data_IF_550307080353
#
_entry.id   IF_550307080353
#
_cell.length_a   1.000
_cell.length_b   1.000
_cell.length_c   1.000
_cell.angle_alpha   90.00
_cell.angle_beta   90.00
_cell.angle_gamma   90.00
#
_symmetry.space_group_name_H-M   'P 1'
#
loop_
_entity.id
_entity.type
_entity.pdbx_description
1 polymer ?
#
# COMPACT_ATOMS: atom_id res chain seq x y z
N UNK A 1 -7.74 23.99 54.62
CA UNK A 1 -8.81 24.12 54.28
C UNK A 1 -8.97 25.03 52.92
N UNK A 2 -8.44 26.10 52.83
CA UNK A 2 -8.09 27.37 51.92
C UNK A 2 -7.72 26.71 50.55
N UNK A 3 -6.01 26.25 50.77
CA UNK A 3 -5.55 25.50 49.60
C UNK A 3 -6.19 24.57 48.61
N UNK A 4 -7.22 24.30 48.67
CA UNK A 4 -8.52 22.68 48.31
C UNK A 4 -9.33 23.73 47.98
N UNK A 5 -9.93 24.77 48.40
CA UNK A 5 -10.64 26.34 47.84
C UNK A 5 -10.28 26.75 46.47
N UNK A 6 -8.98 27.29 47.00
CA UNK A 6 -8.18 28.01 45.99
C UNK A 6 -8.30 27.00 44.39
N UNK A 7 -7.90 25.30 44.55
CA UNK A 7 -7.79 24.70 43.86
C UNK A 7 -9.19 24.23 43.28
N UNK A 8 -10.20 24.62 43.74
CA UNK A 8 -11.73 24.21 43.16
C UNK A 8 -11.54 25.46 42.68
N UNK A 9 -11.41 26.28 43.01
CA UNK A 9 -11.75 27.90 41.96
C UNK A 9 -10.73 28.14 40.79
N UNK A 10 -9.75 27.63 40.59
CA UNK A 10 -9.01 27.24 39.59
C UNK A 10 -9.58 26.10 38.37
N UNK A 11 -10.44 25.81 39.15
CA UNK A 11 -11.05 24.52 38.15
C UNK A 11 -12.64 25.47 37.82
N UNK A 12 -12.51 26.95 37.97
CA UNK A 12 -14.01 27.67 37.64
C UNK A 12 -13.55 27.62 36.28
N UNK A 13 -14.61 27.20 34.94
CA UNK A 13 -14.57 27.72 33.98
C UNK A 13 -14.65 29.14 33.94
N UNK A 14 -13.42 29.66 33.21
CA UNK A 14 -13.08 30.76 33.36
C UNK A 14 -13.24 31.26 31.67
N UNK A 15 -13.31 30.07 30.78
CA UNK A 15 -13.71 30.52 29.47
C UNK A 15 -14.54 29.81 28.99
N UNK A 16 -15.44 30.86 27.82
CA UNK A 16 -16.72 29.91 27.22
C UNK A 16 -16.54 28.86 26.30
N UNK A 17 -16.91 27.88 25.89
CA UNK A 17 -16.73 26.95 25.36
C UNK A 17 -17.58 27.46 23.46
N UNK A 18 -16.51 27.52 22.61
CA UNK A 18 -16.86 28.13 21.41
C UNK A 18 -16.56 26.60 20.60
N UNK A 19 -17.88 26.43 19.65
CA UNK A 19 -17.70 25.45 18.64
C UNK A 19 -17.57 26.10 17.05
N UNK A 20 -17.01 25.26 16.24
CA UNK A 20 -16.12 25.80 14.99
C UNK A 20 -16.78 24.48 14.39
N UNK A 21 -17.10 25.13 12.63
CA UNK A 21 -16.86 24.30 11.98
C UNK A 21 -16.51 24.52 10.75
N UNK A 22 -16.08 23.43 10.12
CA UNK A 22 -14.98 23.13 8.80
C UNK A 22 -16.09 22.83 7.94
N UNK A 23 -16.36 23.01 7.15
CA UNK A 23 -17.28 22.35 5.87
C UNK A 23 -16.46 22.23 4.59
N UNK A 24 -16.05 21.25 4.09
CA UNK A 24 -15.28 20.75 3.05
C UNK A 24 -16.62 20.82 1.70
N UNK A 25 -16.43 21.88 0.78
CA UNK A 25 -17.11 21.97 -0.75
C UNK A 25 -16.18 21.60 -1.47
N UNK A 26 -14.89 21.74 -1.95
CA UNK A 26 -14.43 20.87 -2.81
C UNK A 26 -12.98 20.05 -2.16
N UNK A 27 -12.37 19.12 -2.96
CA UNK A 27 -11.65 18.55 -2.37
C UNK A 27 -10.43 19.45 -1.89
N UNK A 28 -10.34 19.01 -0.26
CA UNK A 28 -9.17 19.91 0.52
C UNK A 28 -9.31 20.95 0.57
N UNK A 29 -10.78 21.70 0.02
CA UNK A 29 -11.01 23.39 0.44
C UNK A 29 -12.16 23.57 0.96
N UNK A 30 -12.40 23.74 2.47
CA UNK A 30 -13.13 24.33 3.46
C UNK A 30 -13.54 25.59 3.55
N UNK A 31 -15.02 25.52 3.67
CA UNK A 31 -15.20 26.95 4.48
C UNK A 31 -15.45 26.97 5.92
N UNK A 32 -14.81 28.08 6.65
CA UNK A 32 -14.91 27.82 8.26
C UNK A 32 -16.45 29.05 8.94
N UNK A 33 -17.42 28.02 9.78
CA UNK A 33 -18.13 28.61 10.28
C UNK A 33 -18.23 28.79 11.67
N UNK A 34 -18.64 29.70 12.63
CA UNK A 34 -19.08 29.40 13.61
C UNK A 34 -20.68 29.85 13.89
N UNK A 35 -21.40 29.18 15.10
CA UNK A 35 -22.96 29.78 15.55
C UNK A 35 -22.67 30.92 16.25
N UNK A 36 -21.66 31.39 17.07
CA UNK A 36 -21.37 31.81 18.26
C UNK A 36 -20.58 33.44 17.43
N UNK A 37 -21.66 34.70 17.93
CA UNK A 37 -21.49 35.88 17.40
C UNK A 37 -20.56 36.28 18.99
N UNK A 38 -19.73 37.15 18.61
CA UNK A 38 -18.51 37.78 19.35
C UNK A 38 -19.30 39.07 19.89
N UNK A 39 -18.93 39.86 21.11
CA UNK A 39 -19.30 41.11 21.72
C UNK A 39 -19.05 42.05 20.04
N UNK A 40 -18.49 42.35 19.45
CA UNK A 40 -18.16 42.78 18.15
C UNK A 40 -18.90 42.46 17.08
N UNK A 41 -19.11 41.82 16.76
CA UNK A 41 -20.35 40.96 15.88
C UNK A 41 -19.22 40.72 14.64
N UNK A 42 -17.99 40.49 14.94
CA UNK A 42 -17.19 40.14 14.15
C UNK A 42 -16.93 38.51 13.82
N UNK A 43 -15.77 38.06 12.84
CA UNK A 43 -15.08 36.76 12.62
C UNK A 43 -13.96 36.16 13.67
N UNK A 44 -14.20 34.80 13.87
CA UNK A 44 -13.28 34.37 14.99
C UNK A 44 -12.22 33.89 14.63
N UNK A 45 -11.19 34.17 14.97
CA UNK A 45 -10.25 33.70 14.16
C UNK A 45 -9.45 32.12 15.29
N UNK A 46 -9.08 31.41 14.58
CA UNK A 46 -8.50 29.67 14.92
C UNK A 46 -7.37 29.17 14.44
N UNK A 47 -6.42 28.72 15.28
CA UNK A 47 -5.21 27.76 14.32
C UNK A 47 -5.49 26.78 13.93
N UNK A 48 -5.51 25.94 12.89
CA UNK A 48 -5.46 25.23 12.26
C UNK A 48 -4.11 23.72 13.08
N UNK A 49 -3.97 22.63 12.76
CA UNK A 49 -2.98 21.79 13.25
C UNK A 49 -1.43 22.03 12.54
N UNK A 50 -1.60 22.68 11.49
CA UNK A 50 -0.12 23.26 10.77
C UNK A 50 0.43 24.81 11.32
N UNK A 51 -0.36 25.39 11.90
CA UNK A 51 0.00 26.67 12.41
C UNK A 51 -1.01 27.58 11.80
N UNK A 52 -1.60 27.37 10.81
CA UNK A 52 -2.08 28.38 10.26
C UNK A 52 -3.40 28.81 10.69
N UNK A 53 -3.73 30.34 10.83
CA UNK A 53 -4.55 31.40 11.29
C UNK A 53 -5.89 31.42 10.24
N UNK A 54 -7.20 30.70 10.41
CA UNK A 54 -8.64 31.13 10.36
C UNK A 54 -9.54 31.04 10.59
N UNK A 55 -10.42 31.92 9.79
CA UNK A 55 -10.94 32.82 10.20
C UNK A 55 -12.26 32.70 9.84
N UNK A 56 -13.07 32.18 11.31
CA UNK A 56 -14.38 31.57 11.17
C UNK A 56 -15.37 32.79 10.95
N UNK A 57 -16.33 32.50 9.96
CA UNK A 57 -17.65 33.26 10.16
C UNK A 57 -18.95 32.99 10.79
N UNK A 58 -19.26 33.98 11.16
CA UNK A 58 -20.75 33.77 12.22
C UNK A 58 -22.06 33.66 11.12
N UNK A 59 -22.68 32.15 10.80
CA UNK A 59 -23.55 32.02 9.86
C UNK A 59 -24.39 31.77 11.31
N UNK A 60 -25.98 31.69 11.42
CA UNK A 60 -26.74 30.87 11.59
C UNK A 60 -27.03 30.08 11.33
N UNK A 61 -26.40 28.76 12.29
CA UNK A 61 -26.12 27.28 11.71
C UNK A 61 -26.66 26.94 13.18
N UNK A 62 -27.51 25.68 13.12
CA UNK A 62 -27.82 25.04 14.42
C UNK A 62 -27.78 23.39 13.65
N UNK A 63 -27.15 22.80 14.92
CA UNK A 63 -26.26 21.39 14.91
C UNK A 63 -26.22 20.84 15.90
N UNK A 64 -27.91 19.35 15.64
CA UNK A 64 -28.45 18.86 17.08
C UNK A 64 -27.90 17.24 16.86
N UNK A 65 -28.20 16.50 17.87
CA UNK A 65 -28.01 14.96 17.55
C UNK A 65 -26.62 15.03 17.07
N UNK A 66 -25.47 15.25 18.01
CA UNK A 66 -24.00 14.96 18.45
C UNK A 66 -24.17 13.94 19.48
N UNK A 67 -25.13 13.16 20.18
CA UNK A 67 -24.73 12.40 20.93
C UNK A 67 -23.92 11.12 20.42
N UNK A 68 -22.74 11.41 21.51
CA UNK A 68 -21.98 9.62 21.56
C UNK A 68 -22.60 8.56 22.45
N UNK A 69 -23.61 7.91 22.07
CA UNK A 69 -24.34 7.05 22.75
C UNK A 69 -23.25 5.78 22.42
N UNK A 70 -22.98 4.64 23.70
CA UNK A 70 -22.25 3.49 24.27
C UNK A 70 -23.19 2.43 23.69
N UNK A 71 -24.70 2.30 23.29
CA UNK A 71 -25.51 1.06 23.00
C UNK A 71 -26.17 1.67 21.55
N UNK A 72 -26.31 0.97 20.70
CA UNK A 72 -27.26 1.22 19.83
C UNK A 72 -26.96 1.23 18.22
N UNK A 73 -28.22 2.43 17.65
CA UNK A 73 -27.62 2.54 16.09
C UNK A 73 -26.95 3.95 16.63
N UNK A 74 -25.80 4.31 16.07
CA UNK A 74 -25.23 5.39 15.46
C UNK A 74 -26.15 6.80 15.52
N UNK A 75 -25.77 7.86 16.15
CA UNK A 75 -26.82 9.36 16.12
C UNK A 75 -26.43 9.61 14.57
N UNK A 76 -27.61 9.98 13.90
CA UNK A 76 -27.44 10.85 12.78
C UNK A 76 -27.42 12.45 13.20
N UNK A 77 -26.64 12.96 13.40
CA UNK A 77 -26.77 14.45 13.53
C UNK A 77 -27.33 14.75 12.56
N UNK A 78 -28.61 16.35 12.92
CA UNK A 78 -28.98 17.14 12.07
C UNK A 78 -28.57 18.66 12.28
N UNK A 79 -28.11 19.01 10.90
CA UNK A 79 -27.37 20.60 10.34
C UNK A 79 -28.41 20.91 10.05
N UNK A 80 -29.14 22.36 10.60
CA UNK A 80 -30.11 23.28 9.57
C UNK A 80 -29.26 24.53 9.57
N UNK A 81 -29.37 24.96 8.75
CA UNK A 81 -28.69 26.35 7.85
C UNK A 81 -29.41 27.12 7.33
N UNK A 82 -29.66 28.51 8.07
CA UNK A 82 -30.92 29.17 7.31
C UNK A 82 -31.04 29.73 5.96
N UNK A 83 -31.65 29.55 5.11
CA UNK A 83 -31.87 30.03 4.01
C UNK A 83 -31.98 31.44 3.10
N UNK A 84 -30.74 31.99 3.82
CA UNK A 84 -30.34 33.33 3.43
C UNK A 84 -29.19 32.87 1.61
N UNK A 85 -29.89 32.99 0.94
CA UNK A 85 -29.51 31.84 -0.13
C UNK A 85 -28.00 32.77 -0.89
N UNK A 86 -27.79 34.37 0.26
CA UNK A 86 -26.88 34.87 -1.24
C UNK A 86 -25.25 34.68 -0.04
N UNK A 87 -25.16 34.77 1.08
CA UNK A 87 -24.29 34.73 1.78
C UNK A 87 -23.63 33.40 2.40
N UNK A 88 -24.57 32.25 2.20
CA UNK A 88 -24.44 30.86 2.36
C UNK A 88 -23.52 30.00 1.14
N UNK A 89 -24.21 30.77 -0.20
CA UNK A 89 -23.48 30.34 -1.39
C UNK A 89 -22.52 31.05 -1.97
N UNK A 90 -22.57 32.35 -1.57
CA UNK A 90 -20.81 33.43 -1.86
C UNK A 90 -19.51 32.24 -0.95
N UNK A 91 -19.86 32.07 0.69
CA UNK A 91 -19.25 31.45 1.29
C UNK A 91 -18.71 29.77 0.81
N UNK A 92 -19.66 29.35 -0.34
CA UNK A 92 -19.49 28.11 -0.93
C UNK A 92 -19.07 28.32 -2.22
N UNK A 93 -18.37 29.58 -2.75
CA UNK A 93 -18.19 29.70 -4.32
C UNK A 93 -19.16 29.49 -5.35
N UNK A 94 -20.47 29.22 -4.71
CA UNK A 94 -21.38 29.36 -5.66
C UNK A 94 -22.13 28.21 -5.55
N UNK A 95 -21.46 26.98 -5.42
CA UNK A 95 -22.57 25.71 -5.30
C UNK A 95 -23.77 25.94 -4.19
N UNK A 96 -24.61 24.46 -5.18
CA UNK A 96 -25.92 25.03 -4.44
C UNK A 96 -25.65 23.83 -3.08
N UNK A 97 -27.23 23.58 -2.65
CA UNK A 97 -26.94 22.69 -1.40
C UNK A 97 -27.12 21.21 -1.86
N UNK A 98 -27.74 21.31 -3.10
CA UNK A 98 -27.08 19.48 -3.44
C UNK A 98 -25.60 18.97 -4.07
N UNK A 99 -24.72 20.11 -4.28
CA UNK A 99 -23.55 19.36 -4.17
C UNK A 99 -22.22 19.40 -3.20
N UNK A 100 -23.38 20.01 -1.66
CA UNK A 100 -22.94 19.41 -0.44
C UNK A 100 -23.11 17.78 -0.01
N UNK A 101 -23.87 17.09 -0.91
CA UNK A 101 -24.49 15.75 -0.41
C UNK A 101 -22.78 15.01 -0.57
N UNK A 102 -22.24 14.10 0.14
CA UNK A 102 -20.89 13.43 0.19
C UNK A 102 -19.81 14.37 0.93
N UNK A 103 -20.22 15.39 1.37
CA UNK A 103 -19.14 16.56 1.99
C UNK A 103 -18.50 16.31 3.07
N UNK A 104 -17.76 16.93 3.42
CA UNK A 104 -17.96 16.54 5.00
C UNK A 104 -17.78 17.75 5.63
N UNK A 105 -18.11 17.52 7.26
CA UNK A 105 -18.13 18.56 7.76
C UNK A 105 -17.34 18.42 9.26
N UNK A 106 -16.77 18.92 9.61
CA UNK A 106 -15.81 18.36 10.80
C UNK A 106 -16.03 19.66 11.90
N UNK A 107 -16.61 19.15 13.42
CA UNK A 107 -16.78 19.72 14.44
C UNK A 107 -15.68 20.07 15.14
N UNK A 108 -15.00 21.21 15.42
CA UNK A 108 -13.82 21.14 16.19
C UNK A 108 -14.76 21.96 17.73
N UNK A 109 -14.12 21.81 19.13
CA UNK A 109 -14.45 22.74 20.18
C UNK A 109 -13.13 22.63 20.80
N UNK A 110 -13.40 24.24 21.62
CA UNK A 110 -12.26 25.23 21.86
C UNK A 110 -12.84 25.52 22.97
N UNK A 111 -11.99 26.65 23.81
CA UNK A 111 -11.97 27.19 25.02
C UNK A 111 -11.79 28.69 24.28
N UNK A 112 -12.60 29.59 24.84
CA UNK A 112 -12.38 31.26 23.44
C UNK A 112 -11.41 31.65 24.70
N UNK A 113 -10.26 31.07 25.28
CA UNK A 113 -8.95 31.86 25.52
C UNK A 113 -8.34 31.21 25.03
N UNK A 114 -7.78 30.22 23.84
CA UNK A 114 -7.16 29.74 23.01
C UNK A 114 -7.44 29.98 21.74
N UNK A 115 -8.29 31.38 21.26
CA UNK A 115 -8.93 31.94 19.96
C UNK A 115 -7.38 32.62 20.52
N UNK A 116 -7.49 33.19 18.54
CA UNK A 116 -5.80 33.93 18.24
C UNK A 116 -5.74 35.15 18.47
N UNK A 117 -4.99 35.87 19.60
CA UNK A 117 -4.92 37.22 20.45
C UNK A 117 -5.58 36.89 21.69
N UNK A 118 -5.89 35.49 22.51
CA UNK A 118 -5.92 35.17 23.65
C UNK A 118 -4.82 34.82 24.32
N UNK A 119 -4.75 34.83 25.69
CA UNK A 119 -3.62 34.32 26.41
C UNK A 119 -3.12 32.68 25.81
N UNK A 120 -4.04 32.12 25.85
CA UNK A 120 -3.93 30.77 25.37
C UNK A 120 -3.29 30.26 23.90
N UNK A 121 -3.45 31.65 23.36
CA UNK A 121 -3.25 31.01 21.94
C UNK A 121 -2.22 30.27 21.33
N UNK A 122 -1.74 29.06 20.85
CA UNK A 122 -0.60 28.24 21.06
C UNK A 122 -0.92 27.61 19.65
N UNK A 123 0.71 26.97 19.09
CA UNK A 123 1.01 26.02 17.76
C UNK A 123 1.24 25.01 18.49
N UNK A 124 1.02 23.62 18.42
CA UNK A 124 -0.25 22.87 18.14
C UNK A 124 -0.96 24.16 18.56
N UNK A 125 -2.50 24.06 18.33
CA UNK A 125 -3.71 24.48 18.73
C UNK A 125 -4.34 23.61 19.77
N UNK A 126 -5.53 24.23 21.05
CA UNK A 126 -5.51 23.16 22.09
C UNK A 126 -7.30 23.07 21.57
N UNK A 127 -7.76 21.79 21.58
CA UNK A 127 -8.75 21.62 21.08
C UNK A 127 -9.25 20.48 21.75
N UNK A 128 -10.60 20.45 21.78
CA UNK A 128 -10.89 18.92 22.24
C UNK A 128 -11.26 18.08 20.91
N UNK A 129 -11.50 16.45 21.31
CA UNK A 129 -11.02 15.99 19.69
C UNK A 129 -12.31 16.01 18.91
N UNK A 130 -12.04 16.41 17.87
CA UNK A 130 -12.70 17.53 16.66
C UNK A 130 -12.85 15.42 16.11
N UNK A 131 -14.81 16.04 15.70
CA UNK A 131 -15.24 14.77 15.13
C UNK A 131 -15.94 15.49 13.83
N UNK A 132 -16.05 14.46 12.51
CA UNK A 132 -16.23 14.53 11.66
C UNK A 132 -17.29 13.90 10.75
N UNK A 133 -18.19 14.31 10.42
CA UNK A 133 -19.34 13.79 9.43
C UNK A 133 -19.15 13.88 7.96
N UNK A 134 -20.26 13.28 7.63
CA UNK A 134 -20.47 13.33 5.89
C UNK A 134 -22.07 13.54 5.74
N UNK A 135 -22.28 14.72 5.39
CA UNK A 135 -23.05 14.81 4.80
C UNK A 135 -24.15 13.90 3.88
N UNK A 136 -25.05 13.05 4.27
CA UNK A 136 -25.52 11.93 3.66
C UNK A 136 -26.39 12.24 2.46
N UNK A 137 -27.67 13.52 3.42
CA UNK A 137 -28.82 13.47 1.99
C UNK A 137 -29.50 15.06 3.19
N UNK A 138 -30.12 15.70 2.12
CA UNK A 138 -31.12 16.85 2.36
C UNK A 138 -32.45 16.19 2.79
N UNK A 139 -32.92 16.40 4.86
CA UNK A 139 -33.82 16.19 5.17
C UNK A 139 -35.00 16.82 4.81
N UNK A 140 -34.64 17.83 4.74
CA UNK A 140 -36.13 19.19 4.43
C UNK A 140 -35.31 20.18 3.56
N UNK A 141 -36.18 20.89 3.14
CA UNK A 141 -35.98 22.41 2.18
C UNK A 141 -37.30 23.14 2.31
N UNK A 142 -36.86 24.05 3.17
CA UNK A 142 -38.03 25.17 3.29
C UNK A 142 -37.22 26.70 2.69
N UNK A 143 -37.68 27.54 2.63
CA UNK A 143 -38.09 29.55 2.49
C UNK A 143 -37.00 29.64 3.16
N UNK A 144 -37.14 29.36 4.71
CA UNK A 144 -36.13 29.83 5.72
C UNK A 144 -35.00 29.05 5.94
N UNK A 145 -35.12 27.74 6.06
CA UNK A 145 -34.23 27.29 6.04
C UNK A 145 -33.64 25.69 5.17
N UNK A 146 -32.44 25.37 5.23
CA UNK A 146 -32.06 23.42 5.11
C UNK A 146 -31.75 22.46 5.93
N UNK A 147 -32.44 21.51 5.86
CA UNK A 147 -31.78 20.88 7.02
C UNK A 147 -31.16 19.38 5.88
N UNK A 148 -29.73 19.13 6.62
CA UNK A 148 -29.24 18.00 6.01
C UNK A 148 -28.90 17.25 7.28
N UNK A 149 -28.81 15.90 7.04
CA UNK A 149 -28.78 14.51 8.17
C UNK A 149 -27.27 14.19 7.49
N UNK A 150 -26.85 13.66 8.68
CA UNK A 150 -25.73 13.85 8.99
C UNK A 150 -25.23 12.00 9.50
N UNK A 151 -24.24 11.63 8.35
CA UNK A 151 -24.02 10.37 9.06
C UNK A 151 -22.33 10.40 9.18
N UNK A 152 -22.00 9.31 10.11
CA UNK A 152 -20.06 8.73 10.38
C UNK A 152 -20.33 8.72 9.08
N UNK A 153 -18.72 8.77 8.38
CA UNK A 153 -17.65 8.15 7.47
C UNK A 153 -17.98 6.68 7.38
N UNK A 154 -18.42 5.64 8.02
CA UNK A 154 -18.75 4.22 8.16
C UNK A 154 -20.02 3.65 8.71
N UNK A 155 -20.89 4.53 8.47
CA UNK A 155 -22.59 4.63 8.59
C UNK A 155 -23.31 4.91 7.05
N UNK A 156 -22.13 5.37 5.95
CA UNK A 156 -22.37 5.93 4.40
C UNK A 156 -23.00 4.60 4.09
N UNK A 157 -24.13 4.53 3.31
CA UNK A 157 -24.62 3.24 2.55
C UNK A 157 -23.55 2.66 1.94
N UNK A 158 -23.41 1.44 1.80
CA UNK A 158 -22.15 0.29 0.86
C UNK A 158 -20.98 0.55 1.53
N UNK A 159 -21.25 0.88 2.65
CA UNK A 159 -19.65 0.98 3.21
C UNK A 159 -19.49 0.16 4.35
N UNK A 160 -19.23 -0.82 3.94
CA UNK A 160 -18.87 -2.26 5.20
C UNK A 160 -16.97 -2.30 5.99
N UNK A 161 -17.23 -2.22 6.97
CA UNK A 161 -16.33 -2.65 7.91
C UNK A 161 -16.44 -4.24 8.21
N UNK A 162 -15.22 -4.69 8.21
CA UNK A 162 -13.86 -4.64 8.10
C UNK A 162 -13.82 -3.82 6.13
N UNK A 163 -13.02 -3.19 5.76
CA UNK A 163 -12.87 -3.18 4.08
C UNK A 163 -11.94 -4.03 3.71
N UNK A 164 -11.26 -5.22 4.69
CA UNK A 164 -9.94 -5.73 4.55
C UNK A 164 -10.88 -7.38 4.51
N UNK A 165 -10.98 -7.44 3.07
CA UNK A 165 -11.17 -9.44 3.35
C UNK A 165 -10.11 -9.97 3.78
N UNK A 166 -10.24 -10.91 4.81
CA UNK A 166 -9.38 -12.16 5.68
C UNK A 166 -9.66 -13.11 4.11
N UNK A 167 -8.76 -13.80 3.24
CA UNK A 167 -9.01 -14.73 2.01
C UNK A 167 -8.18 -15.64 3.04
N UNK A 168 -8.79 -16.81 3.24
CA UNK A 168 -7.90 -18.47 3.79
C UNK A 168 -7.03 -18.60 2.96
N UNK A 169 -5.96 -18.46 3.39
CA UNK A 169 -4.58 -19.34 2.65
C UNK A 169 -3.43 -18.48 2.05
N UNK A 170 -3.80 -16.92 2.20
CA UNK A 170 -3.06 -15.68 1.67
C UNK A 170 -2.49 -15.13 2.65
N UNK A 171 -1.72 -14.57 2.61
CA UNK A 171 -0.83 -13.57 3.26
C UNK A 171 -1.24 -12.09 2.87
N UNK A 172 -2.07 -11.56 4.06
CA UNK A 172 -2.86 -10.11 3.84
C UNK A 172 -1.31 -9.19 4.14
N UNK A 173 -0.25 -8.99 4.38
CA UNK A 173 0.60 -8.02 4.37
C UNK A 173 1.51 -7.50 2.87
N UNK A 174 1.82 -6.93 3.02
CA UNK A 174 2.80 -5.77 2.46
C UNK A 174 3.94 -6.77 1.84
N UNK A 175 4.25 -6.83 0.58
CA UNK A 175 5.55 -7.29 0.55
C UNK A 175 6.76 -6.53 0.98
N UNK A 176 7.52 -7.24 1.76
CA UNK A 176 8.92 -6.43 2.22
C UNK A 176 8.54 -4.86 3.47
N UNK A 177 6.82 -5.07 3.78
CA UNK A 177 6.39 -4.12 4.51
C UNK A 177 7.46 -3.51 6.08
N UNK A 178 7.66 -4.79 6.18
CA UNK A 178 7.74 -4.40 7.75
C UNK A 178 9.87 -5.42 7.53
N UNK A 179 10.14 -4.79 6.21
CA UNK A 179 11.58 -5.32 6.31
C UNK A 179 12.76 -4.27 7.35
N UNK A 180 13.75 -5.71 8.25
CA UNK A 180 14.59 -4.46 9.53
C UNK A 180 14.71 -3.31 8.77
N UNK A 181 15.31 -3.15 7.31
CA UNK A 181 15.85 -2.23 6.38
C UNK A 181 14.85 -0.84 6.60
N UNK A 182 13.85 -0.98 6.62
CA UNK A 182 12.68 0.26 7.12
C UNK A 182 13.05 0.76 8.28
N UNK A 183 12.53 2.19 8.11
CA UNK A 183 12.91 3.20 9.29
C UNK A 183 11.05 2.62 9.87
N UNK A 184 11.11 2.77 11.61
CA UNK A 184 10.10 2.20 11.75
C UNK A 184 8.77 3.13 11.60
N UNK A 185 8.41 4.19 10.97
CA UNK A 185 7.58 5.17 10.61
C UNK A 185 6.69 4.43 9.31
N UNK A 186 8.02 3.98 8.53
CA UNK A 186 7.53 3.62 7.36
C UNK A 186 6.81 1.58 7.07
N UNK A 187 7.11 1.32 8.08
CA UNK A 187 6.88 -0.11 8.17
C UNK A 187 5.31 -0.14 8.21
N UNK A 188 4.94 -1.70 7.04
CA UNK A 188 3.39 -1.37 7.15
C UNK A 188 3.20 -2.76 6.98
N UNK A 189 2.94 -3.61 7.96
CA UNK A 189 2.34 -4.84 8.09
C UNK A 189 3.14 -6.04 8.17
N UNK A 190 3.60 -7.09 8.38
CA UNK A 190 4.09 -8.11 9.19
C UNK A 190 4.98 -9.22 8.10
N UNK A 191 5.23 -8.73 6.97
CA UNK A 191 6.33 -9.08 5.85
C UNK A 191 7.97 -8.66 6.43
N UNK A 192 8.40 -9.17 7.13
CA UNK A 192 10.08 -9.28 7.48
C UNK A 192 11.25 -9.18 6.49
N UNK A 193 10.80 -9.45 5.32
CA UNK A 193 11.67 -10.04 4.05
C UNK A 193 12.27 -8.68 3.94
N UNK A 194 13.80 -8.88 4.27
CA UNK A 194 14.56 -7.88 3.29
C UNK A 194 14.34 -7.06 2.08
N UNK A 195 14.88 -5.00 2.22
CA UNK A 195 14.72 -4.98 0.85
C UNK A 195 15.46 -5.36 0.13
N UNK A 196 16.54 -5.52 -0.06
CA UNK A 196 18.05 -5.72 -0.45
C UNK A 196 17.94 -7.63 -0.95
N UNK A 197 16.90 -8.16 -0.81
CA UNK A 197 16.49 -9.39 -1.35
C UNK A 197 17.81 -10.25 -1.01
N UNK A 198 18.55 -9.86 0.64
CA UNK A 198 19.85 -10.56 1.24
C UNK A 198 18.97 -11.64 1.98
N UNK A 199 19.56 -13.00 1.97
CA UNK A 199 18.97 -13.72 3.16
C UNK A 199 20.40 -14.28 4.03
N UNK A 200 20.27 -14.19 5.03
CA UNK A 200 21.86 -14.56 5.97
C UNK A 200 21.72 -16.21 6.07
N UNK A 201 22.59 -17.07 5.73
CA UNK A 201 23.02 -18.62 6.16
C UNK A 201 24.32 -18.46 6.67
N UNK A 202 24.22 -18.92 8.15
CA UNK A 202 25.54 -19.49 8.51
C UNK A 202 26.85 -18.36 8.37
N UNK A 203 25.99 -17.06 8.63
CA UNK A 203 26.77 -15.46 9.01
C UNK A 203 27.67 -15.21 7.35
N UNK A 204 26.71 -15.14 6.30
CA UNK A 204 26.96 -14.84 5.33
C UNK A 204 25.71 -14.72 4.81
N UNK A 205 25.66 -13.10 3.76
CA UNK A 205 24.36 -13.16 2.69
C UNK A 205 24.43 -13.49 1.81
N UNK A 206 23.34 -14.20 1.36
CA UNK A 206 22.96 -14.33 -0.35
C UNK A 206 21.80 -13.88 -0.69
N UNK A 207 21.97 -13.29 -2.18
CA UNK A 207 20.64 -13.02 -2.72
C UNK A 207 19.81 -14.07 -3.14
N UNK A 208 18.35 -13.71 -2.51
CA UNK A 208 17.44 -14.59 -2.83
C UNK A 208 16.41 -14.01 -3.38
N UNK A 209 16.00 -14.52 -4.71
CA UNK A 209 14.54 -13.51 -4.85
C UNK A 209 13.34 -14.65 -5.75
N UNK A 210 12.50 -14.04 -5.57
CA UNK A 210 11.49 -15.56 -6.49
C UNK A 210 10.29 -14.27 -7.02
N UNK A 211 9.77 -14.90 -7.93
CA UNK A 211 8.59 -13.65 -8.92
C UNK A 211 6.82 -14.58 -7.83
N UNK A 212 6.07 -13.67 -8.67
CA UNK A 212 4.76 -14.45 -8.27
C UNK A 212 4.41 -15.20 -8.38
N UNK A 213 4.52 -16.38 -9.26
CA UNK A 213 4.71 -17.82 -9.10
C UNK A 213 5.89 -18.59 -8.56
N UNK A 214 6.41 -17.60 -7.54
CA UNK A 214 7.23 -18.94 -6.76
C UNK A 214 8.70 -19.39 -7.91
N UNK A 215 8.88 -18.84 -8.83
CA UNK A 215 9.59 -19.53 -9.63
C UNK A 215 11.17 -18.30 -8.94
N UNK A 216 12.02 -19.43 -8.42
CA UNK A 216 13.82 -18.63 -8.09
C UNK A 216 14.19 -17.84 -9.26
N UNK A 217 14.82 -16.88 -8.99
CA UNK A 217 15.34 -15.88 -9.63
C UNK A 217 17.05 -16.12 -9.32
N UNK A 218 18.08 -16.83 -10.34
CA UNK A 218 19.38 -17.19 -10.46
C UNK A 218 19.91 -16.39 -11.05
N UNK A 219 21.22 -16.40 -10.98
CA UNK A 219 22.67 -16.12 -11.70
C UNK A 219 22.57 -16.95 -12.47
N UNK A 220 22.43 -16.36 -13.95
CA UNK A 220 22.65 -16.94 -15.43
C UNK A 220 23.81 -17.68 -15.78
N UNK A 221 25.12 -17.42 -14.95
CA UNK A 221 26.27 -18.03 -15.30
C UNK A 221 26.06 -19.12 -14.47
N UNK A 222 25.83 -19.27 -13.30
CA UNK A 222 25.50 -20.48 -12.43
C UNK A 222 24.56 -21.60 -12.86
N UNK A 223 23.44 -20.80 -13.50
CA UNK A 223 22.66 -21.60 -14.53
C UNK A 223 23.25 -22.43 -15.59
N UNK A 224 23.84 -21.19 -16.24
CA UNK A 224 24.36 -22.13 -17.81
C UNK A 224 25.78 -22.92 -17.28
N UNK A 225 26.83 -22.82 -16.29
CA UNK A 225 27.60 -23.82 -15.61
C UNK A 225 26.66 -24.80 -15.41
N UNK A 226 25.87 -25.00 -14.45
CA UNK A 226 25.22 -26.58 -14.16
C UNK A 226 24.54 -27.35 -14.55
N UNK A 227 23.09 -26.28 -15.62
CA UNK A 227 22.46 -26.89 -16.27
C UNK A 227 22.55 -27.78 -17.37
N UNK A 228 21.85 -29.29 -17.34
CA UNK A 228 22.18 -30.14 -18.27
C UNK A 228 20.48 -29.75 -19.54
N UNK A 229 21.30 -29.61 -20.68
CA UNK A 229 19.94 -29.84 -21.47
C UNK A 229 19.06 -30.98 -22.04
N UNK A 230 18.08 -30.69 -21.96
CA UNK A 230 16.77 -32.21 -22.56
C UNK A 230 15.56 -31.16 -22.94
N UNK A 231 14.71 -32.15 -23.68
CA UNK A 231 13.24 -31.87 -24.36
C UNK A 231 12.45 -32.34 -23.36
N UNK A 232 11.43 -31.68 -23.86
CA UNK A 232 10.10 -31.48 -23.03
C UNK A 232 9.59 -32.92 -22.98
N UNK A 233 8.90 -32.92 -21.67
CA UNK A 233 8.30 -34.70 -21.67
C UNK A 233 9.05 -35.53 -22.01
N UNK A 234 10.99 -35.49 -22.19
CA UNK A 234 11.42 -36.34 -22.19
C UNK A 234 11.75 -37.41 -21.50
N UNK A 235 11.33 -39.11 -21.74
CA UNK A 235 11.93 -40.35 -20.83
C UNK A 235 13.24 -40.13 -20.55
N UNK A 236 13.51 -40.36 -19.28
CA UNK A 236 14.66 -40.28 -18.81
C UNK A 236 15.41 -40.30 -17.08
N UNK A 237 16.31 -40.27 -16.52
CA UNK A 237 16.79 -40.05 -15.45
C UNK A 237 16.88 -38.53 -14.95
N UNK A 238 15.68 -38.00 -14.09
CA UNK A 238 16.23 -36.52 -13.73
C UNK A 238 16.68 -36.56 -12.18
N UNK A 239 17.27 -36.11 -11.81
CA UNK A 239 17.60 -36.55 -10.21
C UNK A 239 17.17 -35.64 -9.42
N UNK A 240 16.50 -35.48 -8.11
CA UNK A 240 16.32 -34.28 -7.17
C UNK A 240 17.99 -33.47 -7.36
N UNK A 241 17.35 -31.57 -6.52
CA UNK A 241 18.31 -31.09 -6.77
C UNK A 241 19.04 -30.52 -8.00
N UNK A 242 18.59 -31.15 -9.44
CA UNK A 242 19.51 -31.04 -11.00
C UNK A 242 18.73 -29.73 -11.46
N UNK A 243 19.63 -29.18 -12.27
CA UNK A 243 19.40 -28.14 -12.87
C UNK A 243 19.07 -28.76 -14.67
N UNK A 244 18.04 -28.48 -15.43
CA UNK A 244 18.07 -28.46 -16.68
C UNK A 244 17.86 -27.52 -17.47
N UNK A 245 17.67 -27.21 -18.47
CA UNK A 245 17.19 -26.60 -19.84
C UNK A 245 16.32 -27.09 -21.16
N UNK A 246 15.32 -26.79 -21.51
CA UNK A 246 14.81 -27.06 -22.44
C UNK A 246 14.96 -25.79 -23.35
N UNK A 247 15.10 -26.34 -24.84
CA UNK A 247 14.77 -24.57 -26.10
C UNK A 247 13.74 -24.49 -25.80
N UNK A 248 13.50 -23.16 -26.07
CA UNK A 248 12.16 -22.51 -26.38
C UNK A 248 11.93 -21.04 -27.61
N UNK A 249 11.19 -21.65 -28.32
CA UNK A 249 11.03 -20.56 -29.55
C UNK A 249 9.87 -19.73 -28.73
N UNK A 250 10.21 -17.86 -28.96
CA UNK A 250 9.69 -17.09 -27.70
C UNK A 250 9.68 -15.85 -29.39
N UNK A 251 9.20 -15.12 -29.18
CA UNK A 251 8.69 -13.52 -29.94
C UNK A 251 9.10 -12.49 -29.43
N UNK A 252 10.02 -11.53 -30.07
CA UNK A 252 10.06 -10.26 -28.91
C UNK A 252 10.66 -9.05 -30.31
N UNK A 253 10.03 -7.94 -30.00
CA UNK A 253 10.44 -6.84 -30.99
C UNK A 253 12.30 -6.97 -31.67
N UNK A 254 12.35 -6.92 -33.25
CA UNK A 254 13.08 -6.69 -33.72
C UNK A 254 13.88 -5.23 -33.73
N UNK A 255 15.29 -5.31 -34.80
CA UNK A 255 15.86 -3.63 -34.43
C UNK A 255 15.01 -2.80 -35.81
N UNK A 256 13.91 -3.45 -36.46
CA UNK A 256 12.81 -2.89 -37.47
C UNK A 256 11.80 -2.29 -36.47
N UNK A 257 11.46 -2.99 -35.59
CA UNK A 257 9.84 -2.77 -34.97
C UNK A 257 8.86 -3.92 -35.45
N UNK A 258 9.24 -5.17 -36.02
CA UNK A 258 8.60 -6.27 -36.55
C UNK A 258 8.87 -7.07 -35.24
N UNK A 259 7.41 -7.80 -34.57
CA UNK A 259 7.67 -9.32 -33.78
C UNK A 259 8.16 -10.06 -34.88
N UNK A 260 9.48 -10.48 -34.32
CA UNK A 260 10.18 -11.89 -34.63
C UNK A 260 10.26 -12.85 -33.72
N UNK A 261 10.66 -13.90 -34.32
CA UNK A 261 10.58 -15.33 -33.84
C UNK A 261 12.24 -15.62 -33.24
N UNK A 262 12.69 -15.82 -31.86
CA UNK A 262 13.92 -16.20 -31.57
C UNK A 262 14.02 -17.36 -30.96
N UNK A 263 15.18 -17.79 -31.36
CA UNK A 263 15.15 -19.44 -30.48
C UNK A 263 16.75 -19.77 -30.54
N UNK A 264 17.31 -19.17 -29.54
CA UNK A 264 18.74 -19.10 -29.10
C UNK A 264 19.29 -19.19 -27.82
N UNK A 265 20.62 -19.56 -27.22
CA UNK A 265 20.71 -19.47 -26.03
C UNK A 265 20.40 -18.43 -24.76
N UNK A 266 19.54 -17.74 -25.37
CA UNK A 266 19.13 -16.79 -24.36
C UNK A 266 17.47 -16.89 -23.93
N UNK A 267 17.10 -17.73 -24.94
CA UNK A 267 15.11 -17.51 -24.71
C UNK A 267 15.38 -19.39 -24.20
N UNK A 268 16.24 -20.13 -23.19
CA UNK A 268 16.04 -21.24 -22.75
C UNK A 268 14.75 -21.37 -21.76
N UNK A 269 14.29 -22.11 -20.97
CA UNK A 269 13.59 -22.43 -20.07
C UNK A 269 14.52 -23.53 -19.09
N UNK A 270 14.64 -22.38 -17.67
CA UNK A 270 15.27 -23.24 -16.95
C UNK A 270 14.41 -23.75 -15.70
N UNK A 271 15.13 -24.84 -15.24
CA UNK A 271 14.26 -25.99 -14.42
C UNK A 271 14.90 -26.20 -13.30
N UNK A 272 14.49 -26.27 -11.77
CA UNK A 272 14.75 -27.33 -11.31
C UNK A 272 14.43 -28.32 -10.84
N UNK A 273 14.52 -29.63 -10.61
CA UNK A 273 14.07 -30.58 -10.33
C UNK A 273 14.17 -30.66 -8.81
N UNK A 274 12.59 -30.43 -8.39
CA UNK A 274 12.04 -31.11 -6.82
C UNK A 274 12.19 -32.48 -6.36
N UNK A 275 11.89 -33.42 -7.34
CA UNK A 275 11.89 -34.62 -6.80
C UNK A 275 12.39 -35.64 -8.01
N UNK A 276 13.42 -37.06 -7.80
CA UNK A 276 13.85 -37.50 -8.95
C UNK A 276 12.72 -38.34 -9.99
N UNK A 277 12.82 -37.92 -10.91
CA UNK A 277 11.60 -38.80 -11.90
C UNK A 277 11.98 -39.26 -13.42
N UNK A 278 11.34 -39.94 -13.95
CA UNK A 278 11.69 -40.64 -15.57
C UNK A 278 11.12 -39.99 -16.06
N UNK A 279 10.19 -38.71 -16.20
CA UNK A 279 10.07 -38.04 -17.04
C UNK A 279 10.26 -36.69 -17.30
N UNK A 280 10.73 -36.01 -18.53
CA UNK A 280 11.49 -34.96 -18.10
C UNK A 280 10.74 -33.75 -17.89
N UNK A 281 10.93 -32.34 -17.73
CA UNK A 281 10.71 -30.91 -17.37
C UNK A 281 9.23 -30.55 -18.41
N UNK A 282 8.09 -30.07 -17.59
CA UNK A 282 7.00 -29.63 -18.09
C UNK A 282 6.22 -28.94 -17.05
N UNK A 283 5.12 -27.95 -17.92
CA UNK A 283 4.31 -26.88 -17.08
C UNK A 283 3.36 -27.99 -15.95
N UNK A 284 3.30 -29.38 -16.44
CA UNK A 284 2.28 -30.33 -15.05
C UNK A 284 3.43 -30.92 -14.69
N UNK A 285 4.19 -31.27 -14.76
CA UNK A 285 4.91 -32.35 -14.29
C UNK A 285 6.10 -31.23 -12.80
N UNK A 286 5.08 -31.74 -12.17
CA UNK A 286 5.29 -31.24 -10.47
C UNK A 286 6.40 -31.47 -9.58
N UNK A 287 7.60 -32.97 -10.45
CA UNK A 287 8.77 -33.03 -10.34
C UNK A 287 9.62 -31.87 -10.53
N UNK A 288 9.13 -30.89 -11.66
CA UNK A 288 9.93 -29.71 -11.57
C UNK A 288 9.31 -28.12 -11.28
N UNK A 289 10.49 -27.33 -10.98
CA UNK A 289 10.01 -25.78 -10.75
C UNK A 289 10.46 -24.87 -11.61
N UNK A 290 9.93 -23.89 -12.62
CA UNK A 290 10.75 -23.25 -13.37
C UNK A 290 11.48 -21.90 -12.73
N UNK A 291 12.76 -22.01 -13.12
CA UNK A 291 14.02 -20.90 -12.72
C UNK A 291 14.30 -19.82 -13.52
N UNK A 292 14.46 -18.29 -13.07
CA UNK A 292 14.39 -17.37 -13.75
C UNK A 292 15.56 -16.95 -14.19
N UNK A 293 16.17 -16.67 -14.97
CA UNK A 293 17.81 -16.28 -15.22
C UNK A 293 17.78 -14.65 -14.89
N UNK A 294 18.83 -14.20 -14.18
CA UNK A 294 19.22 -12.96 -13.91
C UNK A 294 20.41 -12.54 -14.59
N UNK A 295 20.60 -11.56 -14.62
CA UNK A 295 22.19 -10.68 -15.02
C UNK A 295 22.21 -9.56 -14.17
N UNK A 296 23.54 -8.89 -14.36
CA UNK A 296 23.63 -7.45 -13.50
C UNK A 296 24.01 -6.54 -14.27
N UNK A 297 22.83 -5.62 -13.85
CA UNK A 297 22.60 -4.63 -14.64
C UNK A 297 23.86 -3.62 -15.64
N UNK A 298 23.86 -3.74 -16.49
CA UNK A 298 24.77 -2.79 -17.31
C UNK A 298 24.39 -1.66 -18.40
N UNK A 299 24.69 -0.16 -17.96
CA UNK A 299 24.36 0.65 -19.11
C UNK A 299 24.26 0.33 -20.39
N UNK A 300 25.47 -0.05 -21.13
CA UNK A 300 25.67 -1.03 -22.78
C UNK A 300 25.08 -2.23 -22.68
N UNK A 301 24.28 -3.20 -21.51
CA UNK A 301 23.69 -3.91 -21.62
C UNK A 301 22.35 -3.71 -22.81
N UNK A 302 22.10 -4.94 -23.57
CA UNK A 302 20.41 -5.49 -23.76
C UNK A 302 19.86 -5.96 -22.86
N UNK A 303 18.46 -5.59 -22.66
CA UNK A 303 17.65 -6.58 -22.31
C UNK A 303 16.18 -6.26 -22.87
N UNK A 304 15.54 -7.78 -23.22
CA UNK A 304 14.32 -7.68 -23.76
C UNK A 304 12.74 -8.27 -23.23
N UNK A 305 11.84 -7.40 -23.71
CA UNK A 305 10.51 -8.14 -23.23
C UNK A 305 10.16 -8.78 -24.36
N UNK A 306 9.57 -10.04 -23.92
CA UNK A 306 8.85 -10.52 -24.68
C UNK A 306 7.46 -10.87 -25.04
N UNK A 307 7.11 -11.83 -25.76
CA UNK A 307 5.24 -11.52 -25.62
C UNK A 307 5.03 -12.47 -24.77
N UNK A 308 5.33 -13.63 -24.61
CA UNK A 308 5.60 -14.37 -23.45
C UNK A 308 6.26 -13.57 -22.40
N UNK A 309 5.43 -13.18 -21.28
CA UNK A 309 6.16 -12.27 -19.87
C UNK A 309 6.56 -13.22 -18.93
N UNK A 310 6.05 -14.69 -18.69
CA UNK A 310 7.19 -15.67 -18.48
C UNK A 310 8.89 -15.03 -18.68
N UNK A 311 9.68 -15.17 -20.50
CA UNK A 311 11.00 -15.06 -20.57
C UNK A 311 11.60 -13.73 -20.15
N UNK A 312 10.86 -12.53 -20.07
CA UNK A 312 11.36 -11.31 -19.60
C UNK A 312 12.47 -11.18 -19.16
N UNK A 313 13.90 -10.54 -19.89
CA UNK A 313 15.19 -10.53 -19.30
C UNK A 313 14.51 -9.69 -17.78
N UNK A 314 15.77 -10.25 -16.94
CA UNK A 314 15.47 -9.66 -15.42
C UNK A 314 17.16 -9.08 -14.96
N UNK A 315 17.18 -8.28 -14.43
CA UNK A 315 18.67 -7.59 -13.75
C UNK A 315 18.55 -7.20 -12.64
N UNK A 316 19.69 -6.99 -12.35
CA UNK A 316 19.88 -6.85 -10.93
C UNK A 316 21.14 -5.50 -11.27
N UNK A 317 20.63 -4.64 -10.15
CA UNK A 317 20.97 -3.40 -9.48
C UNK A 317 20.83 -2.81 -8.45
N UNK A 318 21.54 -2.38 -7.92
CA UNK A 318 20.82 -1.88 -6.29
C UNK A 318 20.30 -2.78 -5.26
N UNK A 319 21.01 -4.18 -5.63
CA UNK A 319 20.32 -4.60 -4.54
C UNK A 319 18.89 -5.44 -4.71
N UNK A 320 18.40 -4.61 -5.98
CA UNK A 320 16.86 -5.06 -6.50
C UNK A 320 17.27 -6.00 -8.12
N UNK A 321 15.72 -6.66 -7.58
CA UNK A 321 15.69 -7.72 -9.12
C UNK A 321 14.64 -6.99 -9.90
N UNK A 322 15.38 -6.49 -11.05
CA UNK A 322 14.06 -5.68 -12.17
C UNK A 322 13.44 -6.34 -13.21
N UNK A 323 12.73 -6.66 -13.71
CA UNK A 323 12.00 -7.22 -15.12
C UNK A 323 11.87 -6.11 -16.14
N UNK A 324 12.52 -6.39 -17.31
CA UNK A 324 12.23 -5.77 -18.52
C UNK A 324 10.26 -6.25 -18.79
N UNK A 325 9.61 -4.98 -18.99
CA UNK A 325 8.32 -5.17 -18.96
C UNK A 325 7.81 -4.40 -20.46
N UNK A 326 8.88 -3.81 -21.46
CA UNK A 326 8.65 -2.81 -22.62
C UNK A 326 10.06 -2.95 -23.16
N UNK A 327 10.26 -3.65 -24.48
CA UNK A 327 11.46 -2.76 -24.65
C UNK A 327 11.48 -1.91 -25.72
N UNK A 328 12.35 -1.38 -25.89
CA UNK A 328 12.65 -0.52 -27.60
C UNK A 328 13.25 -1.30 -28.44
N UNK A 329 13.14 -1.04 -29.77
CA UNK A 329 13.00 -1.96 -31.00
C UNK A 329 14.29 -2.17 -30.74
N UNK A 330 15.85 -1.91 -30.34
CA UNK A 330 17.44 -2.33 -30.39
C UNK A 330 17.59 -3.12 -29.09
N UNK A 331 16.63 -3.61 -28.38
CA UNK A 331 16.33 -3.92 -26.98
C UNK A 331 16.42 -2.56 -26.22
N UNK A 332 16.07 -2.45 -24.88
CA UNK A 332 16.58 -1.73 -23.89
C UNK A 332 17.66 -1.13 -24.04
N UNK A 333 18.01 0.12 -25.23
CA UNK A 333 19.42 -0.02 -25.02
C UNK A 333 19.37 1.71 -26.63
N UNK A 334 19.55 2.99 -26.15
CA UNK A 334 19.93 3.51 -27.32
C UNK A 334 19.88 4.73 -25.95
N UNK A 335 18.93 4.92 -25.60
CA UNK A 335 19.31 5.99 -24.07
C UNK A 335 18.94 5.69 -22.62
N UNK A 336 19.57 4.29 -22.16
CA UNK A 336 19.42 4.16 -20.87
C UNK A 336 19.79 5.47 -20.06
N UNK A 337 19.49 6.69 -19.89
CA UNK A 337 19.76 7.46 -18.81
C UNK A 337 20.49 6.95 -18.06
N UNK A 338 22.17 7.04 -17.51
CA UNK A 338 22.43 6.58 -16.64
C UNK A 338 22.17 6.20 -14.38
N UNK A 339 20.73 6.22 -15.06
CA UNK A 339 20.12 6.95 -13.53
C UNK A 339 19.68 4.86 -13.05
N UNK A 340 19.59 5.14 -11.64
CA UNK A 340 19.08 3.90 -10.89
C UNK A 340 17.57 3.38 -11.79
N UNK A 341 17.37 2.16 -12.03
CA UNK A 341 15.61 1.62 -12.41
C UNK A 341 15.14 1.88 -11.00
N UNK A 342 14.12 2.57 -11.61
CA UNK A 342 12.82 2.27 -10.90
C UNK A 342 11.59 1.70 -11.41
N UNK A 343 10.07 1.68 -10.86
CA UNK A 343 9.18 1.58 -11.44
C UNK A 343 8.34 2.25 -12.59
N UNK A 344 8.47 1.67 -13.79
CA UNK A 344 7.72 2.48 -14.93
C UNK A 344 7.09 1.63 -16.04
N UNK A 345 6.81 1.90 -16.93
CA UNK A 345 5.77 1.20 -17.99
C UNK A 345 7.19 0.33 -18.51
N UNK A 346 8.62 0.46 -18.74
CA UNK A 346 9.75 -0.55 -19.03
C UNK A 346 10.08 -1.10 -18.10
N UNK A 347 10.19 -0.62 -16.64
CA UNK A 347 11.29 -1.60 -15.35
C UNK A 347 9.75 -2.00 -14.61
N UNK A 348 10.02 -3.32 -13.93
CA UNK A 348 9.28 -3.64 -12.91
C UNK A 348 9.55 -4.14 -11.71
N UNK A 349 9.47 -4.79 -10.90
CA UNK A 349 10.23 -5.06 -9.80
C UNK A 349 9.71 -6.94 -10.43
N UNK A 350 11.12 -7.77 -10.15
CA UNK A 350 11.29 -9.21 -10.57
C UNK A 350 10.68 -9.67 -9.46
N UNK A 351 11.46 -9.42 -8.29
CA UNK A 351 11.11 -10.22 -7.15
C UNK A 351 9.66 -9.81 -6.07
N UNK A 352 8.84 -10.48 -6.85
CA UNK A 352 7.24 -10.45 -6.00
C UNK A 352 6.77 -11.75 -5.39
N UNK A 353 6.30 -11.36 -4.13
CA UNK A 353 5.56 -12.01 -3.16
C UNK A 353 4.55 -13.09 -3.84
N UNK A 354 4.49 -14.48 -3.80
CA UNK A 354 3.30 -15.55 -4.35
C UNK A 354 2.07 -15.20 -3.21
N UNK A 355 2.42 -14.65 -1.91
CA UNK A 355 1.28 -14.53 -0.81
C UNK A 355 0.90 -15.90 -0.39
N UNK A 356 1.31 -17.10 -1.21
CA UNK A 356 0.80 -18.70 0.06
C UNK A 356 2.30 -18.68 1.00
N UNK A 357 2.08 -19.53 2.08
CA UNK A 357 2.91 -20.10 3.08
C UNK A 357 3.96 -20.71 2.81
N UNK A 358 3.76 -21.34 1.19
CA UNK A 358 4.48 -22.19 0.50
C UNK A 358 5.81 -20.91 -0.22
N UNK A 359 4.98 -20.21 -0.58
CA UNK A 359 5.60 -19.31 -1.16
C UNK A 359 7.21 -18.59 0.03
N UNK A 360 6.25 -17.73 1.38
CA UNK A 360 7.29 -18.07 2.66
C UNK A 360 8.05 -18.86 2.58
N UNK A 361 8.11 -20.05 2.66
CA UNK A 361 9.08 -21.09 2.49
C UNK A 361 10.12 -21.31 1.79
N UNK A 362 10.07 -20.71 0.60
CA UNK A 362 11.21 -20.60 -0.58
C UNK A 362 12.03 -19.64 0.21
N UNK A 363 11.50 -18.68 1.02
CA UNK A 363 12.41 -17.12 1.53
C UNK A 363 13.06 -17.55 2.82
N UNK A 364 12.17 -18.02 3.66
CA UNK A 364 12.49 -17.94 5.05
C UNK A 364 13.36 -19.33 5.37
N UNK A 365 12.89 -20.18 4.95
CA UNK A 365 13.52 -21.94 4.96
C UNK A 365 14.25 -22.29 3.57
N UNK A 366 15.15 -21.24 2.79
CA UNK A 366 15.57 -21.60 2.34
C UNK A 366 17.19 -22.13 2.13
N UNK A 367 17.37 -23.10 1.65
CA UNK A 367 18.97 -23.92 1.79
C UNK A 367 19.53 -23.93 0.62
N UNK A 368 21.35 -23.35 1.22
CA UNK A 368 22.10 -23.04 -0.16
C UNK A 368 22.27 -24.75 -0.77
N UNK A 369 22.14 -24.53 -2.10
CA UNK A 369 22.58 -25.43 -3.20
C UNK A 369 23.79 -25.94 -3.01
N UNK A 370 23.72 -27.32 -2.39
CA UNK A 370 25.22 -28.38 -2.26
C UNK A 370 26.38 -27.83 -3.23
N UNK A 371 26.49 -27.82 -4.23
CA UNK A 371 27.41 -27.40 -5.55
C UNK A 371 27.23 -26.34 -6.91
N UNK A 372 26.61 -25.83 -6.78
CA UNK A 372 26.33 -24.83 -6.87
C UNK A 372 26.20 -23.20 -6.18
N UNK A 373 27.22 -22.24 -6.68
CA UNK A 373 27.25 -21.08 -6.09
C UNK A 373 26.26 -19.91 -6.20
N UNK A 374 25.65 -19.40 -4.86
CA UNK A 374 24.11 -18.62 -5.39
C UNK A 374 23.12 -19.48 -5.35
N UNK A 375 22.97 -20.37 -5.61
CA UNK A 375 21.44 -21.16 -6.02
C UNK A 375 21.10 -21.88 -4.70
N UNK A 376 19.72 -22.27 -4.25
CA UNK A 376 18.54 -22.73 -3.81
C UNK A 376 18.63 -24.29 -4.33
N UNK A 377 18.39 -25.14 -2.62
CA UNK A 377 18.35 -26.19 -2.75
C UNK A 377 16.80 -26.51 -2.75
N UNK A 378 16.42 -27.54 -3.91
CA UNK A 378 14.78 -27.64 -3.93
C UNK A 378 14.10 -28.08 -2.90
N UNK A 379 14.53 -28.63 -1.39
CA UNK A 379 13.89 -28.21 -0.58
C UNK A 379 14.34 -27.53 0.54
N UNK A 380 13.35 -27.31 1.49
CA UNK A 380 13.44 -25.72 2.24
C UNK A 380 13.64 -26.89 3.69
N UNK A 381 14.29 -26.14 4.70
CA UNK A 381 14.64 -26.16 6.09
C UNK A 381 13.29 -26.35 6.74
N UNK A 382 12.63 -27.50 6.79
CA UNK A 382 11.24 -27.27 7.90
C UNK A 382 11.55 -27.03 9.15
N UNK A 383 13.00 -27.11 9.87
CA UNK A 383 12.82 -26.92 11.41
C UNK A 383 12.98 -25.05 11.45
N UNK A 384 13.45 -24.60 10.07
CA UNK A 384 13.21 -23.25 10.72
C UNK A 384 11.69 -23.12 10.77
N UNK A 385 11.57 -22.12 11.85
CA UNK A 385 10.30 -21.69 11.96
C UNK A 385 10.16 -20.41 10.85
N UNK A 386 8.70 -19.87 10.76
CA UNK A 386 8.88 -18.47 9.68
C UNK A 386 8.52 -17.74 10.37
N UNK A 387 9.01 -16.80 10.41
CA UNK A 387 9.39 -15.42 11.28
C UNK A 387 7.54 -15.06 12.05
N UNK A 388 6.59 -15.46 11.23
CA UNK A 388 5.19 -15.45 11.64
C UNK A 388 4.52 -15.92 11.76
N UNK A 389 3.43 -16.77 12.67
CA UNK A 389 2.67 -17.79 12.59
C UNK A 389 2.05 -17.88 10.94
N UNK A 390 1.01 -18.81 11.07
CA UNK A 390 -0.01 -19.42 10.15
C UNK A 390 -0.80 -18.39 9.77
N UNK A 391 -1.14 -18.43 8.23
CA UNK A 391 -2.18 -16.82 8.11
C UNK A 391 -3.61 -17.38 8.59
N UNK A 392 -4.44 -16.08 9.10
CA UNK A 392 -5.93 -16.48 9.78
C UNK A 392 -7.15 -17.14 8.31
N UNK A 393 -7.79 -18.03 8.66
CA UNK A 393 -8.19 -18.65 7.77
C UNK A 393 -7.48 -19.96 7.15
N UNK A 394 -6.14 -20.37 7.52
CA UNK A 394 -5.53 -21.55 7.07
C UNK A 394 -5.69 -22.55 8.10
N UNK A 395 -6.26 -23.58 7.35
CA UNK A 395 -6.14 -24.94 8.57
C UNK A 395 -4.72 -24.93 8.75
N UNK A 396 -4.40 -24.78 10.27
CA UNK A 396 -3.06 -25.82 10.59
C UNK A 396 -3.28 -26.93 10.74
N UNK A 397 -2.15 -27.63 9.65
CA UNK A 397 -2.38 -28.58 9.55
C UNK A 397 -0.82 -29.03 11.02
N UNK A 398 -1.53 -29.10 12.14
CA UNK A 398 -0.52 -29.58 13.28
C UNK A 398 -0.33 -31.02 13.05
N UNK A 399 0.93 -31.10 13.06
CA UNK A 399 1.37 -32.54 12.31
C UNK A 399 1.90 -33.02 14.04
#
# INVERSE_FOLDING_TARGET
MTAIVENVQKQGVESSIVTLYDLEYADGVFAYFTPTIDEDLTSIQFRDSGGTVRTYNAIPIQLEGFDVQSDGAISRPSMTVANIESTFKDALGGLGFEDLIGRRITRRTTQEKYLVGNSGDSTPPVEFPSITYVIDRIASKSIMGVTFELAAPFDLAGIKLPRRVVIGGACPWKYQGASSTLAEVDKEGGCSWRLDNKINIGGTDYLLAANESDEMILLKTALTGAATGTTLEASGSYSQNSFYFTATQLQRYDSSGVLSTVNDINTRQYWLCIRSTSTGPSNTNTAFRKVRPYQTFSASGTYYGYKDKGFNDIVLQNGAFWRAQRTTVTGYGGSQTSGNISENDFWTRADRCGKQITSCRLRFQAKLHPSVSGAFHALQDNKQALPFGGFPGVVQRRR
#
